data_IF_755677164403
#
_entry.id   IF_755677164403
#
_cell.length_a   1.000
_cell.length_b   1.000
_cell.length_c   1.000
_cell.angle_alpha   90.00
_cell.angle_beta   90.00
_cell.angle_gamma   90.00
#
_symmetry.space_group_name_H-M   'P 1'
#
loop_
_entity.id
_entity.type
_entity.pdbx_description
1 polymer ?
#
# COMPACT_ATOMS: atom_id res chain seq x y z
N UNK A 1 39.60 38.51 87.11
CA UNK A 1 39.89 38.00 85.87
C UNK A 1 38.55 38.86 85.16
N UNK A 2 38.54 39.48 84.37
CA UNK A 2 37.75 39.92 83.24
C UNK A 2 36.13 39.94 83.17
N UNK A 3 35.44 40.88 83.20
CA UNK A 3 34.08 41.16 82.53
C UNK A 3 34.00 41.20 80.98
N UNK A 4 33.55 40.72 80.15
CA UNK A 4 32.59 41.63 79.40
C UNK A 4 31.17 41.30 79.15
N UNK A 5 30.62 42.20 79.47
CA UNK A 5 29.02 42.74 78.54
C UNK A 5 27.85 42.00 77.59
N UNK A 6 27.55 41.86 78.22
CA UNK A 6 25.94 41.70 77.77
C UNK A 6 25.54 41.77 76.00
N UNK A 7 25.01 41.02 75.32
CA UNK A 7 24.61 41.26 73.79
C UNK A 7 22.67 41.29 73.71
N UNK A 8 22.50 42.57 73.00
CA UNK A 8 21.20 43.03 72.53
C UNK A 8 20.48 42.05 71.41
N UNK A 9 19.01 41.70 72.19
CA UNK A 9 18.69 41.58 70.68
C UNK A 9 17.80 42.68 69.95
N UNK A 10 17.78 43.16 68.59
CA UNK A 10 17.13 42.70 67.83
C UNK A 10 17.05 42.41 66.07
N UNK A 11 17.08 41.18 65.29
CA UNK A 11 15.43 41.05 64.65
C UNK A 11 15.80 41.70 63.64
N UNK A 12 15.22 41.26 62.30
CA UNK A 12 15.36 41.61 61.19
C UNK A 12 16.17 41.49 59.70
N UNK A 13 16.41 40.55 59.09
CA UNK A 13 16.70 40.56 58.05
C UNK A 13 15.51 40.62 56.91
N UNK A 14 15.65 41.33 56.09
CA UNK A 14 14.72 41.41 55.08
C UNK A 14 14.96 40.72 54.10
N UNK A 15 13.90 39.63 53.31
CA UNK A 15 14.13 38.24 52.66
C UNK A 15 13.77 38.94 51.37
N UNK A 16 14.81 39.24 50.54
CA UNK A 16 14.92 39.14 49.45
C UNK A 16 13.70 38.03 48.26
N UNK A 17 13.03 38.64 48.04
CA UNK A 17 11.56 36.74 47.74
C UNK A 17 10.38 37.88 46.80
N UNK A 18 10.16 38.66 46.16
CA UNK A 18 9.65 39.57 45.22
C UNK A 18 9.63 39.62 43.73
N UNK A 19 10.52 38.68 43.19
CA UNK A 19 10.72 39.07 41.12
C UNK A 19 10.33 37.97 41.06
N UNK A 20 10.38 36.45 41.67
CA UNK A 20 10.12 35.05 40.55
C UNK A 20 9.03 34.73 40.42
N UNK A 21 7.80 35.82 41.49
CA UNK A 21 6.32 35.18 41.42
C UNK A 21 5.37 35.32 39.95
N UNK A 22 6.29 36.17 39.19
CA UNK A 22 5.12 37.01 38.30
C UNK A 22 6.10 36.20 36.72
N UNK A 23 7.03 35.88 36.96
CA UNK A 23 7.12 34.98 35.77
C UNK A 23 6.48 33.75 35.74
N UNK A 24 6.38 32.90 36.76
CA UNK A 24 5.84 31.52 36.93
C UNK A 24 3.97 32.19 35.67
N UNK A 25 3.32 33.31 36.10
CA UNK A 25 2.35 33.33 36.07
C UNK A 25 2.03 33.91 34.65
N UNK A 26 2.40 34.12 33.71
CA UNK A 26 2.87 33.87 32.65
C UNK A 26 2.51 33.03 31.41
N UNK A 27 3.31 32.41 32.07
CA UNK A 27 3.34 30.94 31.43
C UNK A 27 2.48 29.77 31.62
N UNK A 28 1.53 30.13 32.74
CA UNK A 28 0.52 29.30 32.81
C UNK A 28 -0.36 30.03 32.10
N UNK A 29 -0.78 31.03 31.47
CA UNK A 29 -1.69 31.68 30.57
C UNK A 29 -1.60 31.35 29.32
N UNK A 30 -0.24 31.36 28.82
CA UNK A 30 0.27 31.60 27.45
C UNK A 30 0.01 29.74 27.35
N UNK A 31 0.08 28.40 28.11
CA UNK A 31 -0.32 27.30 27.90
C UNK A 31 -1.34 27.08 27.33
N UNK A 32 -2.37 27.65 27.88
CA UNK A 32 -3.76 27.59 27.50
C UNK A 32 -4.29 28.02 26.80
N UNK A 33 -4.05 28.71 26.14
CA UNK A 33 -4.18 29.79 24.52
C UNK A 33 -3.51 28.76 23.55
N UNK A 34 -2.27 28.31 23.80
CA UNK A 34 -1.37 27.83 22.75
C UNK A 34 -1.96 26.18 22.66
N UNK A 35 -2.36 25.52 23.87
CA UNK A 35 -3.19 24.36 23.70
C UNK A 35 -4.30 24.34 22.92
N UNK A 36 -5.21 25.32 22.64
CA UNK A 36 -6.39 25.10 21.80
C UNK A 36 -6.33 26.11 20.40
N UNK A 37 -4.97 26.99 19.93
CA UNK A 37 -4.39 27.06 19.01
C UNK A 37 -3.45 26.15 18.02
N UNK A 38 -3.02 24.84 18.81
CA UNK A 38 -2.37 23.68 18.02
C UNK A 38 -3.09 22.70 17.81
N UNK A 39 -3.07 22.32 16.60
CA UNK A 39 -4.11 21.61 16.07
C UNK A 39 -4.49 20.20 16.31
N UNK A 40 -5.90 20.43 15.46
CA UNK A 40 -6.43 18.58 15.66
C UNK A 40 -5.61 18.71 14.40
N UNK A 41 -4.93 18.54 13.34
CA UNK A 41 -3.93 18.30 12.54
C UNK A 41 -3.04 17.54 13.11
N UNK A 42 -2.56 17.38 14.16
CA UNK A 42 -1.08 16.85 14.93
C UNK A 42 -1.83 15.72 15.20
N UNK A 43 -3.50 15.78 15.82
CA UNK A 43 -3.92 14.39 16.68
C UNK A 43 -4.67 13.20 15.54
N UNK A 44 -4.99 13.84 14.38
CA UNK A 44 -5.09 13.41 13.49
C UNK A 44 -3.96 12.53 12.39
N UNK A 45 -3.22 12.59 12.28
CA UNK A 45 -1.71 12.14 11.65
C UNK A 45 -1.44 11.13 12.61
N UNK A 46 -1.59 11.50 14.44
CA UNK A 46 -1.20 10.28 14.95
C UNK A 46 -2.19 9.44 14.55
N UNK A 47 -3.35 9.20 14.36
CA UNK A 47 -4.96 8.10 14.61
C UNK A 47 -4.43 8.02 12.99
N UNK A 48 -3.90 7.99 12.07
CA UNK A 48 -3.97 7.56 11.24
C UNK A 48 -2.63 6.38 11.06
N UNK A 49 -1.24 6.86 11.68
CA UNK A 49 0.53 6.57 11.94
C UNK A 49 0.20 4.98 12.74
N UNK A 50 -1.08 5.60 13.43
CA UNK A 50 -0.95 4.15 14.87
C UNK A 50 -2.53 3.97 14.33
N UNK A 51 -3.13 3.61 13.76
CA UNK A 51 -3.73 2.66 12.65
C UNK A 51 -3.17 1.67 12.14
N UNK A 52 -2.19 2.42 10.98
CA UNK A 52 -1.16 1.46 10.29
C UNK A 52 -0.59 0.35 10.96
N UNK A 53 -0.09 1.27 12.31
CA UNK A 53 1.11 0.08 13.26
C UNK A 53 0.07 -0.57 13.69
N UNK A 54 -1.01 -0.89 13.90
CA UNK A 54 -2.25 -1.79 14.37
C UNK A 54 -2.16 -2.90 13.26
N UNK A 55 -2.63 -2.62 12.56
CA UNK A 55 -2.80 -3.86 11.09
C UNK A 55 -1.24 -4.44 10.95
N UNK A 56 0.01 -3.70 11.52
CA UNK A 56 1.30 -4.94 11.40
C UNK A 56 1.22 -5.43 12.68
N UNK A 57 0.61 -5.37 13.93
CA UNK A 57 0.90 -6.20 14.55
C UNK A 57 0.55 -7.54 14.62
N UNK A 58 1.39 -8.74 15.38
CA UNK A 58 0.68 -10.27 15.09
C UNK A 58 -0.09 -10.44 16.04
N UNK A 59 -1.14 -11.79 15.65
CA UNK A 59 -1.95 -12.14 16.34
C UNK A 59 -3.19 -11.67 16.53
N UNK A 60 -3.68 -10.70 15.38
CA UNK A 60 -4.96 -10.29 15.15
C UNK A 60 -6.00 -11.51 14.55
N UNK A 61 -6.95 -11.21 15.04
CA UNK A 61 -8.20 -11.77 14.80
C UNK A 61 -8.35 -11.62 13.61
N UNK A 62 -9.57 -12.30 12.39
CA UNK A 62 -10.20 -11.77 11.40
C UNK A 62 -10.87 -10.43 11.82
N UNK A 63 -11.77 -10.85 13.08
CA UNK A 63 -13.07 -9.99 13.74
C UNK A 63 -12.04 -8.28 13.58
N UNK A 64 -10.95 -8.46 14.44
CA UNK A 64 -10.00 -7.10 15.02
C UNK A 64 -9.85 -6.39 13.57
N UNK A 65 -9.13 -7.52 12.59
CA UNK A 65 -8.46 -7.03 11.15
C UNK A 65 -9.87 -6.30 10.63
N UNK A 66 -11.02 -6.57 10.38
CA UNK A 66 -12.23 -6.09 10.15
C UNK A 66 -12.65 -4.65 10.75
N UNK A 67 -12.92 -4.90 12.37
CA UNK A 67 -12.50 -3.80 12.90
C UNK A 67 -11.76 -2.59 12.90
N UNK A 68 -10.71 -2.72 12.55
CA UNK A 68 -9.57 -1.86 12.19
C UNK A 68 -9.38 -1.08 11.09
N UNK A 69 -10.47 -2.00 9.59
CA UNK A 69 -10.94 -1.36 8.77
C UNK A 69 -11.68 -0.61 8.63
N UNK A 70 -13.55 -0.99 9.62
CA UNK A 70 -14.23 -0.56 9.38
C UNK A 70 -13.53 1.30 10.40
N UNK A 71 -12.82 1.28 11.52
CA UNK A 71 -11.88 2.49 12.12
C UNK A 71 -11.45 3.04 10.85
N UNK A 72 -10.41 2.52 9.70
CA UNK A 72 -9.62 3.11 8.44
C UNK A 72 -11.05 3.75 7.67
N UNK A 73 -11.62 3.64 7.55
CA UNK A 73 -12.91 3.87 6.63
C UNK A 73 -13.91 4.84 7.04
N UNK A 74 -13.91 4.93 8.43
CA UNK A 74 -14.69 5.84 9.23
C UNK A 74 -13.42 7.05 9.43
N UNK A 75 -12.74 7.10 8.77
CA UNK A 75 -11.50 7.97 9.31
C UNK A 75 -11.39 8.74 8.02
N UNK A 76 -11.23 7.89 6.79
CA UNK A 76 -11.36 8.55 5.46
C UNK A 76 -12.40 9.62 5.05
N UNK A 77 -13.79 8.52 5.72
CA UNK A 77 -14.71 9.26 5.33
C UNK A 77 -14.96 10.84 6.17
N UNK A 78 -14.18 11.27 6.91
CA UNK A 78 -14.00 12.17 8.38
C UNK A 78 -13.24 13.30 7.57
N UNK A 79 -12.10 12.59 6.55
CA UNK A 79 -10.89 13.93 6.37
C UNK A 79 -10.68 13.46 4.80
N UNK A 80 -10.89 14.38 3.77
CA UNK A 80 -10.76 14.43 2.30
C UNK A 80 -9.23 14.38 2.08
N UNK A 81 -8.69 14.73 2.68
CA UNK A 81 -7.02 15.20 2.47
C UNK A 81 -6.40 14.05 3.66
N UNK A 82 -7.16 12.87 3.99
CA UNK A 82 -6.82 11.78 4.34
C UNK A 82 -6.83 10.63 2.72
N UNK A 83 -8.15 10.94 2.56
CA UNK A 83 -8.34 9.99 0.90
C UNK A 83 -7.20 10.06 -0.28
N UNK A 84 -6.87 11.37 -0.19
CA UNK A 84 -6.42 12.10 -1.11
C UNK A 84 -4.82 10.86 -0.95
N UNK A 85 -4.48 10.61 0.52
CA UNK A 85 -3.25 10.38 1.32
C UNK A 85 -3.47 8.61 0.83
N UNK A 86 -4.14 8.24 1.30
CA UNK A 86 -4.55 7.07 0.59
C UNK A 86 -4.80 5.95 -0.69
N UNK A 87 -5.62 6.86 -1.85
CA UNK A 87 -5.32 7.14 -2.69
C UNK A 87 -4.00 6.74 -3.39
N UNK A 88 -2.61 7.68 -3.07
CA UNK A 88 -1.63 7.86 -3.31
C UNK A 88 -0.71 6.86 -2.30
N UNK A 89 -1.37 6.28 -1.57
CA UNK A 89 -0.45 4.73 -1.16
C UNK A 89 -1.17 3.63 -1.63
N UNK A 90 -1.76 3.96 -1.71
CA UNK A 90 -2.35 2.60 -2.50
C UNK A 90 -1.94 2.30 -3.88
N UNK A 91 -1.71 3.11 -4.56
CA UNK A 91 -0.87 3.47 -6.29
C UNK A 91 0.08 2.62 -6.02
N UNK A 92 1.15 3.53 -4.99
CA UNK A 92 2.50 3.05 -4.92
C UNK A 92 2.47 1.91 -3.97
N UNK A 93 1.77 1.15 -3.30
CA UNK A 93 1.47 0.30 -2.95
C UNK A 93 1.37 -0.94 -4.41
N UNK A 94 0.25 -0.73 -4.88
CA UNK A 94 -0.44 -1.63 -6.14
C UNK A 94 1.26 -1.25 -6.91
N UNK A 95 2.28 -0.54 -7.10
CA UNK A 95 3.35 -0.67 -7.80
C UNK A 95 4.66 -1.46 -7.13
N UNK A 96 4.41 -1.41 -5.85
CA UNK A 96 5.20 -2.31 -4.75
C UNK A 96 5.05 -3.81 -5.25
N UNK A 97 3.68 -3.53 -5.29
CA UNK A 97 3.10 -5.77 -5.37
C UNK A 97 3.23 -5.84 -6.94
N UNK A 98 3.49 -5.14 -7.96
CA UNK A 98 3.50 -5.56 -9.49
C UNK A 98 4.65 -6.12 -8.95
N UNK A 99 4.83 -6.95 -10.88
CA UNK A 99 5.94 -7.63 -10.92
C UNK A 99 5.83 -8.03 -12.46
N UNK A 100 6.81 -7.75 -13.44
CA UNK A 100 7.16 -8.13 -15.00
C UNK A 100 7.20 -9.06 -14.70
N UNK A 101 6.17 -10.10 -15.82
CA UNK A 101 6.16 -11.37 -15.82
C UNK A 101 7.09 -11.57 -16.93
N UNK A 102 7.78 -10.63 -18.53
CA UNK A 102 8.16 -10.57 -18.99
C UNK A 102 10.05 -10.26 -19.26
N UNK A 103 11.01 -10.88 -19.80
CA UNK A 103 12.22 -10.50 -19.42
C UNK A 103 12.23 -9.87 -21.00
N UNK A 104 11.58 -10.34 -21.70
CA UNK A 104 11.89 -9.96 -23.56
C UNK A 104 10.47 -10.01 -23.67
N UNK A 105 9.89 -8.94 -24.87
CA UNK A 105 9.23 -9.08 -25.58
C UNK A 105 7.99 -10.41 -26.30
N UNK A 106 7.36 -11.13 -26.09
CA UNK A 106 6.63 -12.46 -26.07
C UNK A 106 6.12 -12.17 -27.27
N UNK A 107 6.62 -13.08 -28.75
CA UNK A 107 5.67 -13.19 -29.95
C UNK A 107 4.95 -14.36 -29.84
N UNK A 108 3.44 -13.95 -30.35
CA UNK A 108 2.71 -15.24 -30.46
C UNK A 108 1.87 -15.06 -31.59
N UNK A 109 2.03 -16.28 -32.32
CA UNK A 109 1.63 -16.72 -33.79
C UNK A 109 0.39 -17.05 -33.59
N UNK A 110 -0.53 -15.92 -34.36
CA UNK A 110 -2.40 -16.24 -34.31
C UNK A 110 -2.58 -16.62 -35.46
N UNK A 111 -2.02 -17.31 -36.26
CA UNK A 111 -1.41 -18.18 -37.92
C UNK A 111 -1.97 -17.21 -39.08
N UNK A 112 -2.58 -16.14 -38.46
CA UNK A 112 -2.51 -14.96 -39.97
C UNK A 112 -1.41 -13.64 -39.92
N UNK A 113 -0.96 -14.02 -38.48
CA UNK A 113 -0.18 -13.17 -38.25
C UNK A 113 1.05 -13.73 -36.81
N UNK A 114 1.39 -12.56 -36.43
CA UNK A 114 2.26 -12.46 -35.49
C UNK A 114 1.97 -11.15 -34.48
N UNK A 115 1.60 -11.44 -33.11
CA UNK A 115 1.45 -10.42 -32.28
C UNK A 115 2.77 -10.12 -31.46
N UNK A 116 3.31 -9.28 -31.26
CA UNK A 116 3.94 -8.76 -30.00
C UNK A 116 3.41 -7.96 -28.66
N UNK A 117 3.48 -8.63 -27.68
CA UNK A 117 3.64 -8.08 -26.42
C UNK A 117 4.24 -7.29 -25.55
N UNK A 118 4.80 -6.62 -25.72
CA UNK A 118 6.45 -5.85 -25.23
C UNK A 118 6.19 -6.18 -23.62
N UNK A 119 5.59 -6.55 -22.91
CA UNK A 119 5.45 -6.35 -21.14
C UNK A 119 4.41 -7.34 -21.05
N UNK A 120 4.87 -7.84 -19.99
CA UNK A 120 3.10 -8.05 -19.49
C UNK A 120 3.26 -7.88 -17.85
N UNK A 121 2.47 -6.91 -17.03
CA UNK A 121 2.98 -6.70 -15.45
C UNK A 121 1.52 -7.63 -14.71
N UNK A 122 2.00 -8.39 -13.41
CA UNK A 122 1.22 -8.54 -12.66
C UNK A 122 1.25 -7.90 -11.55
N UNK A 123 -0.04 -7.81 -11.21
CA UNK A 123 -0.31 -7.41 -9.85
C UNK A 123 -0.49 -8.35 -8.47
N UNK A 124 0.17 -8.46 -7.87
CA UNK A 124 -0.01 -9.46 -6.85
C UNK A 124 -1.15 -9.26 -5.69
N UNK A 125 -1.71 -10.01 -4.76
CA UNK A 125 -2.60 -9.83 -3.80
C UNK A 125 -1.89 -9.42 -2.85
N UNK A 126 -2.24 -9.10 -2.00
CA UNK A 126 -1.94 -8.51 -0.26
C UNK A 126 -1.55 -9.47 0.27
N UNK A 127 -1.82 -10.26 0.11
CA UNK A 127 -1.62 -11.82 1.41
C UNK A 127 -0.30 -12.79 0.91
N UNK A 128 0.34 -12.83 1.43
CA UNK A 128 2.19 -13.43 0.98
C UNK A 128 2.41 -12.83 -0.44
N UNK A 129 2.12 -11.75 -0.37
CA UNK A 129 3.27 -11.39 -1.71
C UNK A 129 4.53 -11.08 -1.73
N UNK A 130 5.23 -11.12 -0.49
CA UNK A 130 6.32 -11.41 -1.17
C UNK A 130 7.23 -12.71 -1.53
N UNK A 131 6.62 -13.74 -0.27
CA UNK A 131 6.87 -15.39 -0.56
C UNK A 131 6.09 -15.84 -2.53
N UNK A 132 5.25 -15.22 -3.03
CA UNK A 132 4.49 -15.20 -4.08
C UNK A 132 5.63 -14.99 -4.94
N UNK A 133 5.87 -13.50 -4.80
CA UNK A 133 6.55 -12.84 -5.94
C UNK A 133 8.02 -13.81 -6.25
N UNK A 134 8.66 -14.71 -5.14
CA UNK A 134 9.91 -15.18 -5.07
C UNK A 134 9.69 -16.44 -5.99
N UNK A 135 8.38 -17.39 -5.67
CA UNK A 135 7.88 -17.92 -6.46
C UNK A 135 7.77 -17.94 -8.06
N UNK A 136 7.15 -17.08 -8.28
CA UNK A 136 6.74 -16.61 -9.51
C UNK A 136 8.35 -16.22 -10.59
N UNK A 137 9.06 -15.34 -9.82
CA UNK A 137 10.74 -15.23 -10.13
C UNK A 137 11.80 -16.34 -10.18
N UNK A 138 11.36 -17.74 -9.42
CA UNK A 138 11.90 -18.39 -9.57
C UNK A 138 11.38 -19.62 -10.78
N UNK A 139 9.92 -19.43 -11.08
CA UNK A 139 9.76 -19.91 -11.94
C UNK A 139 9.27 -19.42 -13.22
N UNK A 140 9.94 -18.33 -13.75
CA UNK A 140 9.44 -17.56 -14.47
C UNK A 140 9.34 -17.94 -15.62
N UNK A 141 10.43 -18.71 -16.51
CA UNK A 141 10.17 -19.49 -17.40
C UNK A 141 9.15 -19.90 -17.98
N UNK A 142 9.28 -21.46 -16.68
CA UNK A 142 8.06 -21.94 -16.74
C UNK A 142 6.42 -21.26 -16.93
N UNK A 143 6.21 -20.80 -16.18
CA UNK A 143 5.06 -19.68 -15.82
C UNK A 143 5.02 -18.73 -17.75
N UNK A 144 5.84 -18.16 -18.39
CA UNK A 144 6.31 -17.47 -19.61
C UNK A 144 5.88 -18.54 -21.02
N UNK A 145 6.52 -19.95 -20.90
CA UNK A 145 5.73 -21.06 -21.76
C UNK A 145 4.18 -21.25 -21.58
N UNK A 146 4.00 -21.05 -20.26
CA UNK A 146 2.88 -21.49 -20.23
C UNK A 146 1.38 -20.73 -20.61
N UNK A 147 1.82 -19.25 -20.35
CA UNK A 147 1.12 -18.44 -20.96
C UNK A 147 1.34 -18.63 -22.33
N UNK A 148 2.30 -18.50 -23.00
CA UNK A 148 2.92 -18.21 -24.43
C UNK A 148 1.77 -19.54 -25.14
N UNK A 149 2.17 -20.62 -24.55
CA UNK A 149 1.33 -21.90 -24.94
C UNK A 149 -0.27 -21.55 -25.10
N UNK A 150 -0.85 -21.12 -24.02
CA UNK A 150 -2.14 -20.55 -23.61
C UNK A 150 -2.85 -19.89 -24.91
N UNK A 151 -1.76 -18.63 -25.21
CA UNK A 151 -1.90 -17.50 -26.18
C UNK A 151 -1.57 -17.83 -27.97
N UNK A 152 -1.07 -18.87 -28.22
CA UNK A 152 -1.12 -19.82 -29.23
C UNK A 152 -2.32 -20.59 -29.56
N UNK A 153 -2.75 -21.40 -28.96
CA UNK A 153 -4.06 -22.37 -28.20
C UNK A 153 -4.99 -21.08 -28.71
N UNK A 154 -5.21 -19.72 -28.50
CA UNK A 154 -6.41 -19.14 -28.59
C UNK A 154 -6.77 -18.54 -30.15
N UNK A 155 -8.37 -18.47 -29.90
CA UNK A 155 -8.49 -17.97 -30.94
C UNK A 155 -8.20 -16.76 -31.53
N UNK A 156 -7.79 -16.41 -32.92
CA UNK A 156 -7.46 -15.37 -33.05
C UNK A 156 -8.36 -14.20 -33.23
N UNK A 157 -9.63 -14.68 -33.51
CA UNK A 157 -10.92 -13.26 -33.27
C UNK A 157 -11.00 -13.24 -31.69
N UNK A 158 -10.79 -13.67 -30.75
CA UNK A 158 -10.66 -13.42 -29.41
C UNK A 158 -9.62 -12.51 -28.90
N UNK A 159 -8.32 -12.59 -29.87
CA UNK A 159 -7.47 -11.65 -29.36
C UNK A 159 -7.01 -10.41 -30.53
N UNK A 160 -7.50 -10.20 -31.23
CA UNK A 160 -7.55 -9.38 -32.51
C UNK A 160 -8.73 -8.65 -32.48
N UNK A 161 -9.97 -8.92 -31.73
CA UNK A 161 -11.28 -8.09 -31.94
C UNK A 161 -11.06 -7.11 -30.72
N UNK A 162 -12.94 -6.13 -30.76
CA UNK A 162 -12.60 -4.81 -30.10
C UNK A 162 -12.25 -5.08 -28.56
N UNK A 163 -12.75 -6.47 -28.14
CA UNK A 163 -12.07 -6.59 -26.65
C UNK A 163 -10.81 -7.43 -26.54
N UNK A 164 -9.98 -7.56 -27.42
CA UNK A 164 -8.80 -7.86 -27.28
C UNK A 164 -7.51 -7.56 -26.47
N UNK A 165 -7.88 -6.38 -25.83
CA UNK A 165 -6.98 -6.43 -24.85
C UNK A 165 -7.88 -7.21 -23.07
N UNK A 166 -9.19 -6.81 -22.94
CA UNK A 166 -9.67 -7.79 -21.85
C UNK A 166 -8.96 -9.38 -21.95
N UNK A 167 -9.79 -9.72 -23.28
CA UNK A 167 -9.57 -11.01 -23.70
C UNK A 167 -8.08 -11.73 -23.49
N UNK A 168 -6.87 -10.80 -23.59
CA UNK A 168 -5.85 -11.21 -23.67
C UNK A 168 -5.70 -11.00 -21.73
N UNK A 169 -5.83 -9.78 -21.05
CA UNK A 169 -5.73 -10.35 -19.51
C UNK A 169 -6.19 -10.94 -19.21
N UNK A 170 -7.29 -11.32 -19.59
CA UNK A 170 -8.32 -12.47 -18.73
C UNK A 170 -7.58 -14.09 -18.84
N UNK A 171 -7.40 -14.28 -20.18
CA UNK A 171 -6.51 -15.44 -20.65
C UNK A 171 -5.15 -15.56 -19.82
N UNK A 172 -4.53 -14.85 -19.42
CA UNK A 172 -2.63 -14.80 -18.82
C UNK A 172 -3.46 -14.91 -17.53
N UNK A 173 -4.41 -14.22 -16.77
CA UNK A 173 -4.54 -13.79 -16.13
C UNK A 173 -5.24 -15.62 -15.34
N UNK A 174 -6.05 -16.26 -15.83
CA UNK A 174 -6.73 -17.33 -15.71
C UNK A 174 -5.71 -18.69 -16.22
N UNK A 175 -4.69 -18.48 -17.42
CA UNK A 175 -3.69 -19.40 -17.43
C UNK A 175 -2.30 -19.20 -16.09
N UNK A 176 -2.32 -18.04 -15.56
CA UNK A 176 -1.35 -18.04 -14.31
C UNK A 176 -2.24 -18.17 -12.90
N UNK A 177 -3.40 -18.15 -12.51
CA UNK A 177 -3.72 -18.64 -11.80
C UNK A 177 -3.91 -20.10 -11.64
N UNK A 178 -4.23 -21.04 -12.86
CA UNK A 178 -4.11 -22.14 -13.21
C UNK A 178 -2.41 -22.69 -12.66
N UNK A 179 -1.72 -22.28 -12.99
CA UNK A 179 -0.55 -22.83 -12.97
C UNK A 179 0.45 -22.46 -11.80
N UNK A 180 -0.14 -21.50 -11.18
CA UNK A 180 0.26 -21.07 -9.60
C UNK A 180 -0.33 -22.04 -8.40
N UNK A 181 -1.47 -22.58 -8.94
CA UNK A 181 -2.49 -23.31 -7.98
C UNK A 181 -3.08 -22.26 -7.02
N UNK A 182 -3.14 -20.83 -7.64
CA UNK A 182 -3.89 -20.00 -6.72
C UNK A 182 -5.24 -19.95 -7.07
N UNK A 183 -6.08 -19.14 -5.85
CA UNK A 183 -7.98 -19.57 -6.05
C UNK A 183 -8.25 -17.82 -5.89
N UNK A 184 -8.42 -17.24 -6.80
CA UNK A 184 -8.62 -15.63 -6.80
C UNK A 184 -9.71 -15.35 -5.60
N UNK A 185 -11.01 -16.66 -5.45
CA UNK A 185 -11.93 -16.25 -4.98
C UNK A 185 -12.03 -16.64 -3.87
N UNK A 186 -10.54 -17.14 -3.13
CA UNK A 186 -10.29 -17.64 -1.61
C UNK A 186 -10.32 -16.51 -1.17
N UNK A 187 -10.76 -16.95 -0.21
CA UNK A 187 -10.83 -15.64 1.29
C UNK A 187 -9.82 -15.45 2.33
N UNK A 188 -8.68 -14.78 2.22
CA UNK A 188 -7.71 -14.87 3.03
C UNK A 188 -7.38 -13.39 3.95
N UNK A 189 -7.00 -13.43 5.20
CA UNK A 189 -6.97 -12.98 6.24
C UNK A 189 -6.85 -11.14 6.03
N UNK A 190 -7.63 -10.25 6.12
CA UNK A 190 -7.65 -8.98 6.14
C UNK A 190 -6.16 -8.53 6.27
N UNK A 191 -5.94 -7.57 5.20
CA UNK A 191 -4.60 -6.55 5.46
C UNK A 191 -4.96 -4.86 5.38
N UNK A 192 -4.08 -4.33 5.41
CA UNK A 192 -4.39 -2.68 5.71
C UNK A 192 -5.22 -2.59 4.76
N UNK A 193 -5.12 -2.87 2.90
CA UNK A 193 -5.18 -2.91 1.32
C UNK A 193 -6.58 -3.06 1.43
N UNK A 194 -7.14 -4.42 1.87
CA UNK A 194 -7.93 -5.14 1.69
C UNK A 194 -8.90 -6.14 2.44
N UNK A 195 -10.36 -6.02 2.43
CA UNK A 195 -11.24 -6.86 3.15
C UNK A 195 -12.06 -7.72 2.16
N UNK A 196 -12.20 -9.42 2.20
CA UNK A 196 -10.73 -9.84 2.41
C UNK A 196 -9.73 -9.28 1.95
N UNK A 197 -8.38 -10.08 2.64
CA UNK A 197 -7.55 -10.15 1.63
C UNK A 197 -7.08 -11.21 0.29
N UNK A 198 -6.80 -11.03 -0.50
CA UNK A 198 -6.26 -11.76 -1.72
C UNK A 198 -4.76 -12.55 -1.89
N UNK A 199 -4.65 -13.41 -2.53
CA UNK A 199 -3.51 -14.49 -2.60
C UNK A 199 -3.48 -14.50 -4.02
N UNK A 200 -2.53 -14.53 -4.96
CA UNK A 200 -1.83 -15.00 -6.14
C UNK A 200 -2.37 -13.84 -7.30
N UNK A 201 -2.25 -13.35 -8.18
CA UNK A 201 -2.08 -12.60 -9.41
C UNK A 201 -4.03 -11.91 -9.31
N UNK A 202 -3.87 -10.89 -8.90
CA UNK A 202 -5.27 -10.24 -8.73
C UNK A 202 -5.70 -9.27 -10.04
N UNK A 203 -4.40 -9.08 -10.83
CA UNK A 203 -4.96 -8.05 -11.94
C UNK A 203 -3.57 -8.80 -12.76
N UNK A 204 -3.71 -8.40 -14.05
CA UNK A 204 -2.67 -8.10 -15.40
C UNK A 204 -3.10 -7.12 -16.48
N UNK A 205 -2.00 -6.52 -15.74
CA UNK A 205 -1.70 -5.05 -17.13
C UNK A 205 -0.97 -5.10 -18.21
N UNK A 206 -1.56 -5.17 -18.94
CA UNK A 206 -0.97 -4.97 -20.35
C UNK A 206 -0.60 -3.43 -21.02
N UNK A 207 0.43 -3.52 -21.36
CA UNK A 207 1.05 -2.06 -22.30
C UNK A 207 -0.37 -1.81 -23.31
N UNK A 208 -0.81 -0.32 -23.31
CA UNK A 208 -1.71 0.13 -24.18
C UNK A 208 -1.49 0.15 -25.52
N UNK A 209 -0.75 -0.40 -26.05
CA UNK A 209 0.05 -0.93 -27.46
C UNK A 209 0.64 -2.00 -27.35
N UNK A 210 -0.05 -3.32 -27.95
CA UNK A 210 0.85 -4.33 -28.83
C UNK A 210 0.77 -4.17 -30.65
N UNK A 211 1.85 -5.09 -31.12
CA UNK A 211 1.79 -4.63 -32.52
C UNK A 211 1.60 -6.02 -33.21
N UNK A 212 0.77 -5.26 -34.23
CA UNK A 212 0.38 -7.00 -34.83
C UNK A 212 1.41 -6.94 -36.36
N UNK A 213 1.43 -7.79 -36.61
CA UNK A 213 2.36 -8.13 -38.39
C UNK A 213 1.36 -9.23 -38.87
N UNK A 214 0.52 -8.94 -39.74
CA UNK A 214 0.14 -10.03 -40.79
C UNK A 214 0.80 -10.85 -41.87
N UNK A 215 0.66 -11.71 -41.85
CA UNK A 215 1.59 -12.95 -42.80
C UNK A 215 0.51 -12.32 -44.41
N UNK A 216 1.84 -11.34 -45.25
CA UNK A 216 1.44 -11.38 -46.61
C UNK A 216 1.50 -12.62 -46.70
N UNK A 217 0.07 -12.70 -47.31
CA UNK A 217 -0.63 -13.80 -48.15
C UNK A 217 0.47 -13.89 -49.80
N UNK A 218 1.64 -14.43 -50.08
CA UNK A 218 1.71 -13.68 -51.17
C UNK A 218 1.08 -13.93 -51.99
N UNK A 219 -0.03 -12.98 -53.22
CA UNK A 219 -0.74 -13.69 -54.23
C UNK A 219 0.52 -14.12 -55.11
N UNK A 220 0.18 -15.48 -55.11
CA UNK A 220 0.53 -16.38 -56.01
C UNK A 220 -0.09 -16.07 -56.97
#
# INVERSE_FOLDING_TARGET
>A
LAAPRGAARPAAGAGAGGRWVLALLVLAIGGVLAAWLWPQRAAKEDDWAGLRQSFSAPGHTEEELQALLRRKEALLQRSPALREREAQDAARDREARSLDLLDQPMEVYLGTGTMTIPRVQLVLGSFDGPALRSYILKNRETLVREVNRALNAAKPERLLGPDAEQNLQTLIQDTLTTALGTQPQETYPSTWFESPGRYGVVAVQLPGRYSFKAYSLGSG
#
